data_IF_608766705247
#
_entry.id   IF_608766705247
#
_cell.length_a   1.000
_cell.length_b   1.000
_cell.length_c   1.000
_cell.angle_alpha   90.00
_cell.angle_beta   90.00
_cell.angle_gamma   90.00
#
_symmetry.space_group_name_H-M   'P 1'
#
loop_
_entity.id
_entity.type
_entity.pdbx_description
1 polymer ?
#
# COMPACT_ATOMS: atom_id res chain seq x y z
N UNK A 1 -4.43 19.21 -13.62
CA UNK A 1 -3.79 18.66 -13.01
C UNK A 1 -5.47 17.61 -12.61
N UNK A 2 -6.14 18.58 -12.17
CA UNK A 2 -7.49 17.04 -12.07
C UNK A 2 -8.37 18.05 -13.40
N UNK A 3 -8.71 17.31 -14.14
CA UNK A 3 -10.09 17.65 -15.46
C UNK A 3 -11.03 17.53 -14.20
N UNK A 4 -12.39 18.29 -14.90
CA UNK A 4 -12.93 18.72 -14.39
C UNK A 4 -14.18 17.46 -14.27
N UNK A 5 -13.69 16.41 -13.53
CA UNK A 5 -14.91 14.94 -13.38
C UNK A 5 -16.36 15.73 -13.15
N UNK A 6 -16.73 15.78 -14.01
CA UNK A 6 -18.58 16.11 -13.64
C UNK A 6 -18.87 15.16 -11.90
N UNK A 7 -18.59 15.45 -10.92
CA UNK A 7 -19.05 15.15 -10.09
C UNK A 7 -20.63 14.61 -9.90
N UNK A 8 -21.31 13.69 -10.07
CA UNK A 8 -22.54 13.52 -10.21
C UNK A 8 -22.88 12.82 -8.45
N UNK A 9 -24.31 12.62 -8.34
CA UNK A 9 -24.36 11.81 -7.06
C UNK A 9 -24.41 10.36 -6.68
N UNK A 10 -23.91 9.77 -7.34
CA UNK A 10 -23.26 8.45 -7.60
C UNK A 10 -21.76 8.42 -7.60
N UNK A 11 -21.22 8.96 -7.61
CA UNK A 11 -19.36 9.58 -7.46
C UNK A 11 -19.70 9.97 -6.18
N UNK A 12 -20.76 10.73 -5.05
CA UNK A 12 -20.59 11.21 -3.98
C UNK A 12 -21.19 9.78 -2.75
N UNK A 13 -22.45 9.43 -3.24
CA UNK A 13 -22.99 8.19 -2.71
C UNK A 13 -21.87 7.15 -2.67
N UNK A 14 -20.67 6.56 -3.56
CA UNK A 14 -19.69 5.69 -3.66
C UNK A 14 -19.02 6.29 -2.98
N UNK A 15 -18.38 7.80 -2.74
CA UNK A 15 -17.48 7.85 -1.67
C UNK A 15 -17.78 7.73 -0.01
N UNK A 16 -18.75 8.12 0.21
CA UNK A 16 -19.97 7.93 1.40
C UNK A 16 -19.51 6.34 1.92
N UNK A 17 -20.21 5.32 0.95
CA UNK A 17 -20.26 3.76 0.80
C UNK A 17 -19.07 3.56 1.36
N UNK A 18 -17.78 3.79 0.81
CA UNK A 18 -16.61 3.75 0.48
C UNK A 18 -15.60 4.48 1.74
N UNK A 19 -16.36 5.15 2.37
CA UNK A 19 -15.62 6.03 3.84
C UNK A 19 -15.95 5.27 5.14
N UNK A 20 -18.03 5.51 5.18
CA UNK A 20 -18.28 4.86 6.36
C UNK A 20 -17.82 3.41 6.84
N UNK A 21 -17.10 2.79 6.12
CA UNK A 21 -16.40 1.35 6.59
C UNK A 21 -14.83 1.72 7.42
N UNK A 22 -14.53 2.89 6.21
CA UNK A 22 -13.25 3.61 7.54
C UNK A 22 -13.37 4.30 8.44
N UNK A 23 -14.30 4.96 8.59
CA UNK A 23 -14.99 5.51 9.63
C UNK A 23 -15.15 4.71 11.02
N UNK A 24 -16.09 3.70 10.84
CA UNK A 24 -16.60 2.67 11.68
C UNK A 24 -15.06 2.03 12.62
N UNK A 25 -14.42 1.59 11.39
CA UNK A 25 -12.84 0.98 11.96
C UNK A 25 -12.11 2.09 12.19
N UNK A 26 -12.34 3.43 12.22
CA UNK A 26 -11.52 4.23 13.02
C UNK A 26 -11.79 4.42 14.32
N UNK A 27 -13.13 4.36 14.47
CA UNK A 27 -13.91 4.64 15.68
C UNK A 27 -13.76 3.57 16.48
N UNK A 28 -13.62 2.03 16.21
CA UNK A 28 -14.12 0.85 16.84
C UNK A 28 -12.49 0.08 17.40
N UNK A 29 -11.37 0.15 16.06
CA UNK A 29 -10.36 -0.01 16.74
C UNK A 29 -9.47 0.52 17.68
N UNK A 30 -8.87 -0.33 18.65
CA UNK A 30 -7.71 0.10 19.98
C UNK A 30 -6.83 -0.26 19.91
N UNK A 31 -6.67 -1.30 19.26
CA UNK A 31 -5.55 -2.17 18.93
C UNK A 31 -4.58 -1.83 18.05
N UNK A 32 -3.19 -1.40 18.27
CA UNK A 32 -2.16 -1.22 17.46
C UNK A 32 -1.41 -2.72 16.95
N UNK A 33 -1.16 -3.22 15.42
CA UNK A 33 -0.53 -4.06 14.98
C UNK A 33 0.89 -4.12 15.62
N UNK A 34 1.55 -2.67 15.31
CA UNK A 34 3.01 -2.50 15.46
C UNK A 34 3.41 -1.34 16.02
N UNK A 35 4.21 -1.40 17.02
CA UNK A 35 4.19 -0.58 18.41
C UNK A 35 4.56 1.26 17.59
N UNK A 36 4.46 1.54 16.81
CA UNK A 36 4.60 3.27 16.17
C UNK A 36 4.17 4.04 17.15
N UNK A 37 3.05 4.26 18.27
CA UNK A 37 2.70 5.08 19.19
C UNK A 37 4.26 5.33 19.95
N UNK A 38 4.86 4.44 19.82
CA UNK A 38 6.31 4.39 21.61
C UNK A 38 6.85 5.01 20.64
N UNK A 39 7.27 5.40 19.35
CA UNK A 39 8.31 6.62 18.80
C UNK A 39 7.48 7.83 18.76
N UNK A 40 6.37 8.15 19.00
CA UNK A 40 5.80 9.20 19.34
C UNK A 40 5.74 10.06 20.47
N UNK A 41 5.95 8.84 21.59
CA UNK A 41 5.67 8.79 23.06
C UNK A 41 7.21 9.31 23.09
N UNK A 42 8.00 9.11 22.85
CA UNK A 42 9.37 8.99 23.19
C UNK A 42 9.76 10.19 22.44
N UNK A 43 9.37 11.01 21.37
CA UNK A 43 9.86 11.73 20.96
C UNK A 43 9.23 12.84 21.69
N UNK A 44 7.97 12.71 22.45
CA UNK A 44 7.51 14.13 22.88
C UNK A 44 8.19 14.29 23.93
N UNK A 45 8.36 13.20 25.13
CA UNK A 45 9.19 13.19 26.18
C UNK A 45 10.25 13.82 26.06
N UNK A 46 11.54 12.95 24.63
CA UNK A 46 12.62 13.36 24.71
C UNK A 46 13.11 14.82 23.92
N UNK A 47 11.91 15.48 23.50
CA UNK A 47 11.85 16.67 22.81
C UNK A 47 12.93 16.67 21.54
N UNK A 48 13.63 15.23 20.91
CA UNK A 48 14.31 15.08 19.60
C UNK A 48 13.58 13.76 19.48
N UNK A 49 13.79 13.38 18.05
CA UNK A 49 13.28 11.97 17.56
C UNK A 49 14.45 10.85 17.85
N UNK A 50 13.38 10.05 18.31
CA UNK A 50 14.65 8.95 19.15
C UNK A 50 15.74 7.94 18.22
N UNK A 51 16.25 7.69 18.65
CA UNK A 51 17.46 6.69 18.21
C UNK A 51 16.79 5.31 17.74
N UNK A 52 17.38 4.74 16.72
CA UNK A 52 16.81 3.59 16.00
C UNK A 52 16.82 2.40 17.27
N UNK A 53 17.32 2.31 18.24
CA UNK A 53 17.84 1.55 19.41
C UNK A 53 16.74 1.55 20.08
N UNK A 54 16.13 2.99 19.97
CA UNK A 54 14.84 3.30 21.69
C UNK A 54 14.07 2.46 21.59
N UNK A 55 13.57 2.21 20.64
CA UNK A 55 12.12 0.91 20.03
C UNK A 55 11.83 0.49 19.13
N UNK A 56 11.43 -0.72 18.63
CA UNK A 56 10.63 -1.29 17.48
C UNK A 56 10.78 -0.71 16.54
N UNK A 57 10.14 0.46 16.17
CA UNK A 57 9.70 1.48 15.30
C UNK A 57 9.89 2.57 14.80
N UNK A 58 11.36 2.70 15.85
CA UNK A 58 12.31 4.18 15.81
C UNK A 58 13.17 4.28 14.57
N UNK A 59 13.44 3.32 13.89
CA UNK A 59 14.27 2.79 12.67
C UNK A 59 13.06 4.21 11.59
N UNK A 60 12.31 3.63 11.71
CA UNK A 60 11.17 4.48 10.28
C UNK A 60 11.77 6.14 10.33
N UNK A 61 11.35 6.80 8.95
CA UNK A 61 11.35 7.77 8.68
C UNK A 61 10.46 8.87 9.52
N UNK A 62 10.62 10.28 10.24
CA UNK A 62 10.13 11.02 11.21
C UNK A 62 8.69 11.70 10.34
N UNK A 63 8.56 11.75 9.55
CA UNK A 63 7.43 12.63 8.76
C UNK A 63 5.88 11.95 8.94
N UNK A 64 5.62 11.01 9.49
CA UNK A 64 4.72 10.32 9.77
C UNK A 64 4.36 10.84 10.97
N UNK A 65 5.40 10.34 12.44
CA UNK A 65 5.10 10.79 13.42
C UNK A 65 5.09 12.05 13.80
N UNK A 66 5.99 13.23 13.16
CA UNK A 66 5.47 14.51 13.26
C UNK A 66 4.13 14.82 13.00
N UNK A 67 3.50 14.06 11.67
CA UNK A 67 2.18 14.83 11.78
C UNK A 67 1.59 14.21 13.27
N UNK A 68 1.53 13.10 13.34
CA UNK A 68 0.79 11.93 14.76
C UNK A 68 0.97 12.98 15.61
N UNK A 69 2.55 13.19 16.02
CA UNK A 69 2.75 14.03 16.96
C UNK A 69 2.06 15.80 17.28
N UNK A 70 1.93 16.48 15.94
CA UNK A 70 1.35 17.46 16.00
C UNK A 70 -0.28 17.51 16.68
N UNK A 71 -1.03 16.17 16.32
CA UNK A 71 -2.32 16.00 16.42
C UNK A 71 -2.54 15.60 17.71
N UNK A 72 -1.42 15.14 18.94
CA UNK A 72 -1.91 14.36 19.93
C UNK A 72 -1.86 15.19 20.86
N UNK A 73 -3.02 15.42 21.93
CA UNK A 73 -3.45 16.26 22.78
C UNK A 73 -2.30 15.97 23.98
N UNK A 74 -1.29 17.23 24.29
CA UNK A 74 0.04 17.50 25.03
C UNK A 74 -0.85 17.38 26.59
N UNK A 75 -0.76 16.22 26.71
CA UNK A 75 -0.97 15.37 28.68
C UNK A 75 0.55 15.33 29.59
N UNK A 76 0.40 15.33 30.68
CA UNK A 76 1.28 14.85 31.57
C UNK A 76 0.56 13.77 32.04
N UNK A 77 0.82 12.55 32.53
CA UNK A 77 1.55 12.18 31.83
C UNK A 77 1.10 11.43 29.97
N UNK A 78 2.10 11.46 29.44
CA UNK A 78 2.21 11.42 28.05
C UNK A 78 1.21 10.12 27.70
N UNK A 79 -0.11 10.19 27.32
CA UNK A 79 -0.87 9.05 27.31
C UNK A 79 -0.79 8.19 25.74
N UNK A 80 -0.51 6.95 25.87
CA UNK A 80 -0.50 6.02 24.37
C UNK A 80 -1.40 5.68 24.19
N UNK A 81 -2.81 5.62 24.65
CA UNK A 81 -4.03 5.63 23.90
C UNK A 81 -4.28 6.86 23.33
N UNK A 82 -3.87 7.90 23.69
CA UNK A 82 -4.14 9.71 23.30
C UNK A 82 -3.27 9.48 21.44
N UNK A 83 -2.08 8.69 21.82
CA UNK A 83 -1.32 8.85 20.52
C UNK A 83 -2.08 7.80 19.07
N UNK A 84 -2.42 6.57 19.91
CA UNK A 84 -3.12 5.84 19.27
C UNK A 84 -4.33 6.33 18.26
N UNK A 85 -5.08 6.86 19.22
CA UNK A 85 -6.42 7.80 18.88
C UNK A 85 -5.69 9.03 17.80
N UNK A 86 -4.63 9.88 18.04
CA UNK A 86 -3.96 10.61 16.57
C UNK A 86 -4.22 9.73 15.64
N UNK A 87 -2.90 8.73 15.92
CA UNK A 87 -2.51 7.69 14.52
C UNK A 87 -3.65 6.94 13.79
N UNK A 88 -5.07 7.04 14.18
CA UNK A 88 -6.55 6.55 13.59
C UNK A 88 -7.12 7.43 13.19
N UNK A 89 -7.20 9.00 13.38
CA UNK A 89 -7.95 10.11 12.63
C UNK A 89 -6.75 10.52 11.20
N UNK A 90 -5.60 10.45 11.75
CA UNK A 90 -4.62 10.38 10.06
C UNK A 90 -4.43 9.99 9.76
N UNK A 91 -4.89 8.32 9.88
CA UNK A 91 -4.65 7.40 8.80
C UNK A 91 -6.32 7.43 8.23
N UNK A 92 -7.27 7.93 8.53
CA UNK A 92 -8.43 8.18 8.22
C UNK A 92 -8.56 9.14 7.15
N UNK A 93 -8.10 9.97 7.55
CA UNK A 93 -7.69 11.44 6.65
C UNK A 93 -7.28 10.97 5.24
N UNK A 94 -6.05 10.11 5.46
CA UNK A 94 -5.18 9.96 4.24
C UNK A 94 -5.86 8.84 3.56
N UNK A 95 -6.77 7.81 4.37
CA UNK A 95 -7.92 6.95 3.80
C UNK A 95 -9.03 7.25 2.95
N UNK A 96 -9.60 8.57 3.41
CA UNK A 96 -10.11 9.57 2.30
C UNK A 96 -9.84 10.26 1.11
N UNK A 97 -8.70 10.22 1.11
CA UNK A 97 -7.96 10.91 0.29
C UNK A 97 -7.41 9.80 -1.42
N UNK A 98 -7.23 8.42 -0.26
CA UNK A 98 -6.70 7.25 -0.95
C UNK A 98 -8.32 6.84 -2.09
N UNK A 99 -8.94 7.11 -1.24
CA UNK A 99 -10.69 6.72 -1.93
C UNK A 99 -10.90 7.30 -3.03
N UNK A 100 -10.55 9.10 -2.66
CA UNK A 100 -10.82 9.82 -3.96
C UNK A 100 -9.92 9.78 -5.12
N UNK A 101 -8.50 9.34 -4.69
CA UNK A 101 -7.40 9.08 -5.72
C UNK A 101 -7.90 7.76 -6.83
N UNK A 102 -8.68 7.23 -6.08
CA UNK A 102 -9.03 5.80 -6.63
C UNK A 102 -10.18 6.07 -7.75
N UNK A 103 -10.81 7.10 -7.15
CA UNK A 103 -12.23 7.38 -8.54
C UNK A 103 -11.52 8.17 -9.38
N UNK A 104 -10.22 9.38 -9.30
CA UNK A 104 -9.66 9.86 -10.32
C UNK A 104 -8.65 8.85 -11.21
N UNK A 105 -8.07 8.09 -10.79
CA UNK A 105 -7.90 6.65 -11.43
C UNK A 105 -8.32 6.22 -12.24
N UNK A 106 -9.46 5.66 -11.56
CA UNK A 106 -10.60 5.08 -12.97
C UNK A 106 -11.18 6.10 -14.22
N UNK A 107 -11.50 7.11 -13.16
CA UNK A 107 -12.08 7.96 -14.96
C UNK A 107 -10.94 8.10 -15.23
N UNK A 108 -9.81 8.25 -15.11
CA UNK A 108 -8.73 8.35 -16.26
C UNK A 108 -8.82 7.15 -17.22
N UNK A 109 -9.13 6.42 -17.15
CA UNK A 109 -9.25 4.81 -17.39
C UNK A 109 -10.16 4.79 -18.92
N UNK A 110 -9.97 5.43 -20.49
CA UNK A 110 -10.31 4.90 -21.06
C UNK A 110 -11.52 3.90 -21.38
N UNK A 111 -12.51 4.12 -22.22
CA UNK A 111 -13.13 2.94 -22.37
C UNK A 111 -14.19 1.82 -21.86
N UNK A 112 -14.10 2.40 -20.53
CA UNK A 112 -15.20 2.21 -19.57
C UNK A 112 -16.86 2.88 -19.42
N UNK A 113 -17.73 2.15 -19.79
CA UNK A 113 -18.90 3.01 -19.32
C UNK A 113 -18.87 3.63 -18.14
N UNK A 114 -19.61 4.42 -17.63
CA UNK A 114 -19.87 5.19 -16.30
C UNK A 114 -20.36 3.76 -15.15
N UNK A 115 -21.17 3.20 -15.72
CA UNK A 115 -21.63 2.01 -14.41
C UNK A 115 -20.50 1.00 -14.22
N UNK A 116 -19.67 0.74 -15.35
CA UNK A 116 -18.10 0.05 -14.65
C UNK A 116 -17.21 0.76 -13.59
N UNK A 117 -17.46 1.90 -14.54
CA UNK A 117 -16.37 3.14 -13.55
C UNK A 117 -16.87 2.99 -11.73
N UNK A 118 -18.30 3.27 -11.99
CA UNK A 118 -19.00 3.37 -10.32
C UNK A 118 -18.36 1.53 -9.52
N UNK A 119 -18.42 0.59 -10.08
CA UNK A 119 -18.68 -0.82 -9.83
C UNK A 119 -17.29 -1.12 -9.47
N UNK A 120 -16.09 -0.58 -10.12
CA UNK A 120 -14.50 -0.53 -10.07
C UNK A 120 -14.05 0.04 -9.08
N UNK A 121 -14.73 1.32 -8.80
CA UNK A 121 -15.16 2.78 -7.73
C UNK A 121 -15.29 1.93 -6.14
N UNK A 122 -16.63 0.95 -6.24
CA UNK A 122 -16.83 0.24 -5.21
C UNK A 122 -15.70 -0.72 -4.64
N UNK A 123 -15.46 -1.66 -5.81
CA UNK A 123 -14.53 -2.93 -5.61
C UNK A 123 -12.87 -2.22 -4.97
N UNK A 124 -12.72 -1.79 -5.95
CA UNK A 124 -11.50 -0.84 -5.21
C UNK A 124 -11.06 -0.35 -3.67
N UNK A 125 -12.23 0.55 -3.61
CA UNK A 125 -12.61 1.33 -2.49
C UNK A 125 -13.30 0.44 -1.16
N UNK A 126 -13.78 -1.02 -1.33
CA UNK A 126 -14.24 -1.75 -0.35
C UNK A 126 -13.30 -2.55 -0.46
N UNK A 127 -12.04 -2.50 -0.99
CA UNK A 127 -10.71 -3.52 -0.56
C UNK A 127 -10.77 -3.44 0.94
N UNK A 128 -10.99 -5.25 1.39
CA UNK A 128 -10.91 -5.24 3.29
C UNK A 128 -9.50 -4.79 3.18
N UNK A 129 -8.45 -5.23 2.76
CA UNK A 129 -6.85 -4.76 3.07
C UNK A 129 -6.87 -3.25 3.12
N UNK A 130 -7.58 -2.38 1.89
CA UNK A 130 -7.25 -0.77 1.89
C UNK A 130 -8.21 -0.41 3.41
N UNK A 131 -9.66 -0.64 3.42
CA UNK A 131 -10.25 -0.74 4.51
C UNK A 131 -9.38 -0.50 6.05
N UNK A 132 -8.93 -1.60 6.12
CA UNK A 132 -7.98 -1.97 7.70
C UNK A 132 -6.59 -1.21 7.86
N UNK A 133 -6.19 -0.54 6.43
CA UNK A 133 -4.95 -0.40 6.58
C UNK A 133 -5.19 1.31 7.47
N UNK A 134 -6.59 2.07 6.61
CA UNK A 134 -6.62 3.03 6.78
C UNK A 134 -7.28 3.33 8.40
N UNK A 135 -7.22 2.43 9.30
CA UNK A 135 -7.92 2.25 10.50
C UNK A 135 -6.92 1.25 11.64
N UNK A 136 -5.50 1.20 11.11
CA UNK A 136 -4.31 1.00 11.38
C UNK A 136 -3.67 1.78 11.87
N UNK A 137 -2.43 1.76 12.67
CA UNK A 137 -1.71 2.88 13.99
C UNK A 137 -0.35 2.47 12.88
N UNK A 138 -0.50 2.90 11.49
CA UNK A 138 0.49 2.58 10.78
C UNK A 138 1.28 3.62 9.77
N UNK A 139 1.94 4.23 9.41
CA UNK A 139 2.39 4.37 8.40
C UNK A 139 2.18 4.48 6.88
N UNK A 140 1.62 3.46 6.77
CA UNK A 140 0.88 2.97 5.45
C UNK A 140 -0.14 3.42 4.69
N UNK A 141 -0.88 4.62 5.31
CA UNK A 141 -2.14 4.77 4.57
C UNK A 141 -0.88 6.04 3.76
N UNK A 142 -0.05 7.09 4.55
CA UNK A 142 0.18 8.16 3.78
C UNK A 142 0.93 7.35 2.48
N UNK A 143 2.14 6.62 2.79
CA UNK A 143 2.64 6.23 1.66
C UNK A 143 1.95 5.72 0.50
N UNK A 144 0.62 5.26 0.72
CA UNK A 144 0.03 4.81 -0.27
C UNK A 144 -0.74 5.89 -1.06
N UNK A 145 -1.18 6.78 -0.41
CA UNK A 145 -1.71 8.35 -1.37
C UNK A 145 -0.53 8.91 -2.01
N UNK A 146 0.56 9.02 -1.09
CA UNK A 146 1.86 10.14 -2.18
C UNK A 146 2.01 9.12 -2.82
N UNK A 147 2.42 7.23 -3.35
CA UNK A 147 2.27 6.58 -4.47
C UNK A 147 1.14 6.74 -5.28
N UNK A 148 -0.19 7.00 -4.96
CA UNK A 148 -1.04 7.25 -6.01
C UNK A 148 -1.05 8.83 -6.54
N UNK A 149 -0.70 10.16 -5.68
CA UNK A 149 -0.64 10.78 -6.16
C UNK A 149 0.49 11.22 -7.46
N UNK A 150 1.18 10.65 -7.21
CA UNK A 150 2.70 10.50 -7.44
C UNK A 150 2.21 10.02 -8.95
N UNK A 151 1.93 8.27 -9.16
CA UNK A 151 1.35 7.88 -10.41
C UNK A 151 0.07 8.76 -10.96
N UNK A 152 -0.24 9.12 -10.61
CA UNK A 152 -1.22 9.57 -10.98
C UNK A 152 -0.82 11.09 -11.98
N UNK A 153 -0.33 11.76 -11.53
CA UNK A 153 0.68 13.12 -12.09
C UNK A 153 1.48 12.39 -12.67
N UNK A 154 2.23 11.55 -13.07
CA UNK A 154 2.81 10.98 -13.85
C UNK A 154 2.03 10.79 -14.89
N UNK A 155 1.14 10.26 -15.26
CA UNK A 155 0.08 9.59 -16.45
C UNK A 155 -0.89 10.66 -17.00
N UNK A 156 -1.18 11.97 -15.89
CA UNK A 156 -1.08 13.10 -16.20
C UNK A 156 -0.32 13.79 -17.38
N UNK A 157 0.94 13.78 -16.63
CA UNK A 157 2.19 14.28 -17.37
C UNK A 157 2.21 13.72 -19.12
N UNK A 158 2.09 12.01 -18.85
CA UNK A 158 1.99 11.62 -19.73
C UNK A 158 1.03 11.87 -21.03
N UNK A 159 -0.21 12.25 -20.79
CA UNK A 159 -1.11 12.65 -21.15
C UNK A 159 -1.26 14.55 -22.13
N UNK A 160 -0.45 14.97 -21.18
CA UNK A 160 -0.66 16.39 -21.64
C UNK A 160 0.83 17.15 -21.61
N UNK A 161 1.67 15.93 -21.65
CA UNK A 161 2.95 16.84 -21.53
C UNK A 161 3.38 17.41 -20.11
N UNK A 162 4.85 17.00 -19.66
CA UNK A 162 5.61 17.32 -19.01
C UNK A 162 5.87 18.81 -19.05
N UNK A 163 5.55 19.48 -17.89
CA UNK A 163 5.90 21.45 -17.92
C UNK A 163 6.53 21.13 -16.53
N UNK A 164 7.23 22.30 -16.54
CA UNK A 164 7.60 22.33 -15.03
C UNK A 164 7.48 22.40 -13.91
N UNK A 165 5.83 22.94 -13.97
CA UNK A 165 5.13 22.79 -12.63
C UNK A 165 4.68 21.44 -12.00
N UNK A 166 4.17 20.36 -13.28
CA UNK A 166 4.23 18.90 -13.07
C UNK A 166 5.24 18.74 -12.50
N UNK A 167 6.52 18.79 -12.97
CA UNK A 167 7.87 18.22 -12.64
C UNK A 167 8.24 18.52 -11.29
N UNK A 168 7.86 19.46 -10.81
CA UNK A 168 7.99 20.38 -9.42
C UNK A 168 7.19 19.59 -8.27
N UNK A 169 5.80 19.62 -9.26
CA UNK A 169 4.41 18.89 -8.09
C UNK A 169 5.15 17.09 -7.66
N UNK A 170 5.59 16.51 -8.36
CA UNK A 170 6.56 14.84 -8.77
C UNK A 170 7.41 15.15 -8.08
N UNK A 171 8.31 15.96 -7.95
CA UNK A 171 9.39 15.60 -7.17
C UNK A 171 9.03 16.02 -5.35
N UNK A 172 8.42 16.79 -5.30
CA UNK A 172 7.47 17.17 -4.24
C UNK A 172 7.01 16.15 -3.03
N UNK A 173 6.26 15.39 -4.19
CA UNK A 173 5.24 13.98 -3.83
C UNK A 173 6.90 13.08 -3.46
N UNK A 174 8.02 13.19 -4.21
CA UNK A 174 8.66 11.90 -4.47
C UNK A 174 9.38 12.23 -3.28
N UNK A 175 9.72 13.54 -2.84
CA UNK A 175 10.86 13.60 -1.83
C UNK A 175 10.18 13.85 -0.25
N UNK A 176 8.36 13.87 -0.32
CA UNK A 176 8.09 13.53 1.04
C UNK A 176 7.88 11.85 1.38
N UNK A 177 7.76 11.11 0.12
CA UNK A 177 7.74 9.52 0.56
C UNK A 177 8.90 9.20 1.16
N UNK A 178 9.88 9.08 0.59
CA UNK A 178 11.26 8.56 1.73
C UNK A 178 10.87 9.33 2.86
N UNK A 179 10.77 10.06 3.46
CA UNK A 179 10.02 10.54 4.64
C UNK A 179 9.17 10.28 5.51
N UNK A 180 8.15 9.62 4.80
CA UNK A 180 7.37 8.84 5.36
C UNK A 180 7.64 7.49 5.38
N UNK A 181 8.08 6.41 4.81
CA UNK A 181 8.26 5.72 4.64
C UNK A 181 9.64 4.75 3.74
N UNK A 182 10.72 3.87 4.40
CA UNK A 182 11.90 3.72 3.64
C UNK A 182 11.36 3.23 2.04
N UNK A 183 10.45 2.59 2.01
CA UNK A 183 9.89 2.20 0.70
C UNK A 183 9.60 3.23 -0.39
N UNK A 184 9.00 4.53 0.16
CA UNK A 184 9.08 5.97 -0.59
C UNK A 184 10.57 6.13 -1.52
N UNK A 185 11.86 5.35 -1.13
CA UNK A 185 12.86 5.04 -2.08
C UNK A 185 12.55 4.98 -2.98
N UNK A 186 11.57 4.23 -3.36
CA UNK A 186 11.47 3.53 -4.57
C UNK A 186 10.34 4.88 -5.57
N UNK A 187 9.92 5.80 -5.08
CA UNK A 187 9.25 6.66 -6.00
C UNK A 187 9.79 8.14 -6.19
N UNK A 188 11.23 8.23 -5.39
CA UNK A 188 12.09 9.30 -5.63
C UNK A 188 13.00 8.59 -6.87
N UNK A 189 13.38 7.27 -6.87
CA UNK A 189 14.51 6.68 -7.73
C UNK A 189 13.40 6.47 -9.24
N UNK A 190 12.19 6.31 -8.64
CA UNK A 190 11.02 6.30 -10.21
C UNK A 190 11.45 7.52 -11.11
N UNK A 191 11.19 8.66 -9.96
CA UNK A 191 11.29 10.00 -10.34
C UNK A 191 12.59 10.38 -11.24
N UNK A 192 13.92 10.04 -10.55
CA UNK A 192 15.02 10.14 -10.97
C UNK A 192 15.17 9.45 -12.63
N UNK A 193 14.55 8.28 -12.48
CA UNK A 193 14.68 7.40 -13.84
C UNK A 193 13.61 8.08 -15.22
N UNK A 194 12.52 8.55 -14.39
CA UNK A 194 11.61 9.64 -15.58
C UNK A 194 12.16 10.63 -15.79
N UNK A 195 12.89 11.77 -14.94
CA UNK A 195 13.38 12.52 -15.54
C UNK A 195 15.00 12.48 -16.32
N UNK A 196 15.57 11.46 -15.97
CA UNK A 196 16.92 10.97 -16.93
C UNK A 196 16.18 10.60 -18.20
N UNK A 197 14.86 10.08 -18.84
CA UNK A 197 14.32 9.27 -19.60
C UNK A 197 13.81 10.89 -20.25
N UNK A 198 13.19 11.89 -19.55
CA UNK A 198 12.60 13.09 -20.51
C UNK A 198 13.94 13.69 -20.91
N UNK A 199 15.00 14.43 -20.40
CA UNK A 199 16.17 14.75 -20.18
C UNK A 199 16.57 14.19 -21.80
N UNK A 200 17.51 13.00 -21.99
CA UNK A 200 17.58 12.08 -22.97
C UNK A 200 16.80 12.20 -24.01
N UNK A 201 15.68 11.84 -24.09
CA UNK A 201 14.45 12.05 -25.14
C UNK A 201 14.29 13.98 -25.98
N UNK A 202 14.72 14.51 -25.27
CA UNK A 202 14.52 16.41 -25.33
C UNK A 202 12.96 16.33 -25.17
N UNK A 203 12.07 15.67 -23.98
CA UNK A 203 11.27 15.97 -24.52
C UNK A 203 11.07 16.95 -22.92
N UNK A 204 11.48 17.69 -22.11
CA UNK A 204 11.74 18.86 -21.46
C UNK A 204 13.16 20.11 -22.30
N UNK A 205 12.32 21.32 -22.54
CA UNK A 205 13.57 21.90 -22.89
C UNK A 205 14.63 22.31 -22.30
N UNK A 206 15.69 21.96 -22.48
CA UNK A 206 16.80 21.44 -21.79
C UNK A 206 17.59 22.90 -21.02
N UNK A 207 17.23 24.18 -21.47
CA UNK A 207 18.00 24.97 -21.23
C UNK A 207 17.81 25.43 -19.20
N UNK A 208 16.50 26.36 -19.47
CA UNK A 208 16.57 26.87 -17.98
C UNK A 208 16.14 25.90 -16.99
N UNK A 209 15.17 25.25 -17.59
CA UNK A 209 13.79 24.67 -16.73
C UNK A 209 14.75 23.34 -16.44
N UNK A 210 15.18 22.84 -17.14
CA UNK A 210 16.29 21.27 -16.95
C UNK A 210 17.51 21.49 -16.36
N UNK A 211 17.83 22.81 -15.74
CA UNK A 211 19.09 22.74 -14.67
C UNK A 211 18.39 23.44 -13.47
N UNK A 212 17.35 24.05 -13.57
CA UNK A 212 16.61 24.68 -12.36
C UNK A 212 15.73 22.55 -11.93
N UNK A 213 15.15 22.41 -12.20
CA UNK A 213 14.62 20.98 -11.80
C UNK A 213 16.07 20.07 -11.31
N UNK A 214 17.07 19.48 -11.97
CA UNK A 214 18.21 18.68 -11.63
C UNK A 214 18.74 19.37 -10.36
N UNK A 215 18.73 20.48 -10.18
CA UNK A 215 19.33 21.42 -9.03
C UNK A 215 18.40 21.05 -7.61
N UNK A 216 16.83 21.46 -8.37
CA UNK A 216 16.03 21.01 -7.01
C UNK A 216 15.82 19.95 -6.52
N UNK A 217 15.97 18.98 -7.39
CA UNK A 217 16.31 17.05 -7.32
C UNK A 217 17.83 17.08 -6.63
N UNK A 218 18.57 17.56 -6.73
CA UNK A 218 20.01 17.51 -5.58
C UNK A 218 19.02 18.28 -4.49
N UNK A 219 18.88 19.11 -4.21
CA UNK A 219 18.63 19.77 -2.89
C UNK A 219 17.47 18.88 -2.43
N UNK A 220 16.77 18.24 -2.82
CA UNK A 220 15.47 17.49 -2.10
C UNK A 220 16.26 15.70 -2.02
N UNK A 221 17.37 15.62 -2.60
CA UNK A 221 17.71 14.18 -1.89
C UNK A 221 18.78 14.30 -0.78
N UNK A 222 19.61 15.89 -0.84
CA UNK A 222 19.74 16.14 0.39
C UNK A 222 19.10 16.50 1.76
N UNK A 223 17.57 17.00 1.54
CA UNK A 223 16.76 17.06 2.20
C UNK A 223 16.39 15.70 2.98
N UNK A 224 15.98 15.14 1.92
CA UNK A 224 15.46 13.33 2.38
C UNK A 224 16.98 13.19 3.44
N UNK A 225 18.24 13.11 3.22
CA UNK A 225 18.90 12.62 3.92
C UNK A 225 18.95 13.31 5.26
N UNK A 226 19.21 14.22 5.28
CA UNK A 226 18.93 15.48 6.74
C UNK A 226 17.45 14.75 7.53
N UNK A 227 15.85 15.49 6.94
CA UNK A 227 15.28 15.00 7.82
C UNK A 227 14.24 13.53 7.19
N UNK A 228 14.78 12.79 6.52
CA UNK A 228 14.42 11.17 7.12
C UNK A 228 15.47 10.83 8.03
N UNK A 229 15.88 11.40 8.70
CA UNK A 229 17.16 10.67 9.17
C UNK A 229 17.76 9.81 8.86
N UNK A 230 18.24 9.92 7.41
CA UNK A 230 19.00 8.79 6.73
C UNK A 230 20.57 9.38 6.90
N UNK A 231 21.04 10.48 6.61
CA UNK A 231 22.39 10.99 7.19
C UNK A 231 22.89 10.46 8.55
N UNK A 232 22.28 10.70 9.62
CA UNK A 232 22.14 10.35 11.30
C UNK A 232 22.32 8.88 10.96
N UNK A 233 21.57 8.38 10.43
CA UNK A 233 21.85 7.15 10.73
C UNK A 233 22.65 6.38 9.91
N UNK A 234 23.38 6.71 8.92
CA UNK A 234 24.49 6.70 8.25
C UNK A 234 26.11 6.85 9.24
N UNK A 235 25.57 8.01 9.81
CA UNK A 235 26.81 8.21 10.78
C UNK A 235 26.82 7.72 11.87
N UNK A 236 26.10 7.27 12.61
CA UNK A 236 25.78 6.60 13.62
C UNK A 236 25.98 4.88 14.16
N UNK A 237 25.17 4.47 12.87
CA UNK A 237 25.32 2.56 12.89
C UNK A 237 26.10 2.34 11.53
N UNK A 238 26.70 3.57 10.18
CA UNK A 238 26.95 2.87 9.41
C UNK A 238 26.31 2.36 7.94
N UNK A 239 25.11 2.79 8.68
CA UNK A 239 23.98 2.09 7.62
C UNK A 239 22.84 3.22 7.60
N UNK A 240 22.60 3.92 6.30
CA UNK A 240 21.58 4.68 6.18
C UNK A 240 20.04 4.33 5.98
N UNK A 241 19.80 2.52 5.80
CA UNK A 241 18.67 2.00 5.67
C UNK A 241 18.78 0.86 6.53
N UNK A 242 19.42 1.36 7.81
CA UNK A 242 19.14 0.18 9.48
C UNK A 242 17.45 -0.03 9.62
N UNK A 243 17.17 -1.08 9.58
CA UNK A 243 15.96 -1.53 10.25
C UNK A 243 16.18 -1.99 11.45
N UNK A 244 15.21 -2.34 12.21
CA UNK A 244 14.91 -3.31 13.51
C UNK A 244 15.54 -4.61 13.38
N UNK A 245 15.18 -5.39 12.17
CA UNK A 245 16.13 -6.24 11.77
C UNK A 245 17.70 -6.58 11.33
N UNK A 246 18.57 -6.09 12.46
CA UNK A 246 19.93 -6.00 12.05
C UNK A 246 20.61 -7.02 12.97
N UNK A 247 21.56 -8.22 12.41
CA UNK A 247 21.86 -9.32 12.98
C UNK A 247 23.19 -9.03 14.05
N UNK A 248 23.58 -7.71 13.84
CA UNK A 248 24.77 -7.16 14.78
C UNK A 248 24.42 -6.14 15.99
N UNK A 249 23.50 -6.27 16.08
CA UNK A 249 23.07 -4.83 17.50
C UNK A 249 22.00 -5.02 18.23
N UNK A 250 22.20 -5.20 18.92
CA UNK A 250 21.01 -4.95 20.67
C UNK A 250 20.17 -3.66 21.00
N UNK A 251 19.43 -3.78 22.30
CA UNK A 251 18.56 -4.92 22.67
C UNK A 251 17.14 -4.69 21.46
N UNK A 252 17.27 -4.29 20.85
CA UNK A 252 15.45 -4.27 20.27
C UNK A 252 15.44 -4.46 18.69
N UNK A 253 17.01 -5.33 17.98
CA UNK A 253 17.19 -5.41 17.25
C UNK A 253 16.96 -7.14 17.03
N UNK A 254 16.03 -7.36 16.23
CA UNK A 254 15.55 -9.14 15.85
C UNK A 254 17.00 -9.36 15.10
N UNK A 255 17.09 -10.78 15.69
CA UNK A 255 18.28 -11.22 15.30
C UNK A 255 17.97 -12.08 14.13
N UNK A 256 18.61 -12.66 12.55
CA UNK A 256 17.83 -12.76 11.58
C UNK A 256 17.63 -14.49 11.45
N UNK A 257 18.76 -14.79 12.60
CA UNK A 257 18.87 -16.41 12.88
C UNK A 257 17.16 -16.87 13.40
N UNK A 258 16.57 -15.40 14.55
CA UNK A 258 15.43 -15.80 15.20
C UNK A 258 14.60 -15.81 14.08
N UNK A 259 14.39 -15.30 12.60
CA UNK A 259 13.45 -15.29 11.72
C UNK A 259 13.46 -16.57 11.47
N UNK A 260 14.45 -17.85 10.77
CA UNK A 260 14.67 -18.37 10.48
C UNK A 260 13.29 -20.12 11.74
N UNK A 261 13.82 -19.51 12.98
CA UNK A 261 13.27 -20.10 13.95
C UNK A 261 11.66 -19.95 14.44
N UNK A 262 11.21 -19.02 13.48
CA UNK A 262 9.50 -18.49 13.44
C UNK A 262 9.20 -18.71 12.38
N UNK A 263 9.34 -20.32 11.68
CA UNK A 263 8.87 -20.46 10.40
C UNK A 263 8.95 -19.61 9.38
N UNK A 264 10.45 -19.26 9.62
CA UNK A 264 10.70 -18.57 8.45
C UNK A 264 10.80 -19.16 7.05
N UNK A 265 11.30 -18.82 5.71
CA UNK A 265 11.27 -19.24 4.36
C UNK A 265 12.60 -20.20 4.11
N UNK A 266 12.21 -21.09 4.55
CA UNK A 266 13.53 -22.43 4.83
C UNK A 266 13.62 -23.39 3.23
N UNK A 267 12.73 -22.91 2.01
CA UNK A 267 12.88 -23.44 1.09
C UNK A 267 12.23 -22.72 0.14
N UNK A 268 13.24 -21.98 -0.71
CA UNK A 268 13.06 -20.91 -1.87
C UNK A 268 12.19 -21.56 -3.05
N UNK A 269 12.07 -22.87 -3.20
CA UNK A 269 11.37 -23.15 -4.31
C UNK A 269 9.75 -23.24 -3.89
N UNK A 270 9.69 -23.79 -2.76
CA UNK A 270 8.49 -24.05 -2.00
C UNK A 270 7.74 -22.88 -1.76
N UNK A 271 8.38 -21.14 -1.65
CA UNK A 271 7.88 -20.11 -0.99
C UNK A 271 7.87 -19.45 -1.94
N UNK A 272 8.51 -19.33 -3.10
CA UNK A 272 8.63 -17.99 -4.55
C UNK A 272 8.09 -19.17 -5.96
N UNK A 273 7.71 -19.80 -5.90
CA UNK A 273 7.35 -21.20 -7.29
C UNK A 273 6.03 -21.86 -7.01
N UNK A 274 5.45 -21.30 -5.74
CA UNK A 274 3.80 -22.02 -5.41
C UNK A 274 2.58 -21.00 -5.53
N UNK A 275 1.64 -21.66 -5.29
CA UNK A 275 0.88 -21.25 -5.55
C UNK A 275 0.08 -22.45 -4.72
N UNK A 276 -0.58 -22.15 -3.27
CA UNK A 276 -1.32 -23.60 -2.51
C UNK A 276 -3.05 -23.02 -2.64
N UNK A 277 -3.14 -22.92 -3.40
CA UNK A 277 -4.80 -22.49 -3.47
C UNK A 277 -6.04 -23.34 -2.78
N UNK A 278 -5.91 -24.93 -3.04
CA UNK A 278 -6.46 -25.60 -2.30
C UNK A 278 -6.26 -26.08 -0.65
N UNK A 279 -4.84 -25.71 -0.18
CA UNK A 279 -4.20 -25.05 1.08
C UNK A 279 -5.13 -24.00 1.52
N UNK A 280 -5.38 -22.72 1.51
CA UNK A 280 -6.55 -22.22 1.49
C UNK A 280 -7.96 -22.53 1.88
N UNK A 281 -8.00 -23.30 0.86
CA UNK A 281 -9.79 -23.77 1.38
C UNK A 281 -9.60 -24.60 1.93
N UNK A 282 -8.85 -25.35 2.61
CA UNK A 282 -8.65 -26.59 3.58
C UNK A 282 -8.41 -25.66 5.38
N UNK A 283 -7.54 -24.87 5.18
CA UNK A 283 -6.69 -23.81 6.60
C UNK A 283 -7.43 -22.01 5.33
N UNK A 284 -7.83 -21.33 6.03
CA UNK A 284 -7.97 -19.91 4.87
C UNK A 284 -7.37 -18.81 5.61
N UNK A 285 -6.33 -19.65 6.98
CA UNK A 285 -5.48 -18.41 7.49
C UNK A 285 -4.25 -18.59 7.14
N UNK A 286 -3.45 -16.72 7.28
CA UNK A 286 -2.40 -16.56 6.64
C UNK A 286 -1.49 -16.48 7.93
N UNK A 287 -1.90 -16.09 9.21
CA UNK A 287 -1.69 -15.29 10.28
C UNK A 287 -0.13 -16.23 10.72
N UNK A 288 0.50 -15.52 12.02
CA UNK A 288 1.37 -15.99 12.34
C UNK A 288 1.48 -16.45 14.12
N UNK A 289 1.56 -17.52 14.15
CA UNK A 289 1.43 -18.45 15.41
C UNK A 289 0.08 -18.66 15.53
N UNK A 290 -0.56 -18.96 15.05
CA UNK A 290 -2.15 -19.12 15.57
C UNK A 290 -2.82 -20.21 14.41
N UNK A 291 -2.04 -20.73 13.14
CA UNK A 291 -2.26 -21.42 12.42
C UNK A 291 -1.05 -22.66 12.32
N UNK A 292 -2.06 -23.94 12.12
CA UNK A 292 -1.61 -24.99 11.63
C UNK A 292 -1.02 -25.61 10.40
N UNK A 293 -1.01 -24.22 9.34
CA UNK A 293 -0.82 -23.83 8.32
C UNK A 293 0.45 -23.58 7.67
N UNK A 294 1.74 -24.16 8.20
CA UNK A 294 3.05 -22.87 7.90
C UNK A 294 3.48 -22.69 5.94
N UNK A 295 3.00 -23.85 5.50
CA UNK A 295 3.17 -23.91 4.41
C UNK A 295 2.24 -22.64 3.16
N UNK A 296 1.17 -22.27 3.95
CA UNK A 296 0.24 -21.26 3.50
C UNK A 296 1.35 -19.56 3.77
N UNK A 297 1.90 -19.76 4.81
CA UNK A 297 2.53 -18.37 5.34
C UNK A 297 3.77 -17.82 4.62
N UNK A 298 5.04 -19.11 4.21
CA UNK A 298 5.94 -19.01 3.24
C UNK A 298 5.85 -19.08 1.97
N UNK A 299 4.42 -19.30 1.26
CA UNK A 299 4.17 -19.11 -0.43
C UNK A 299 4.10 -17.90 -0.33
N UNK A 300 5.01 -17.09 -1.13
CA UNK A 300 5.08 -15.62 -1.60
C UNK A 300 3.30 -15.50 -2.47
N UNK A 301 3.16 -15.95 -3.53
CA UNK A 301 2.07 -15.81 -4.23
C UNK A 301 0.61 -16.33 -3.23
N UNK A 302 0.62 -17.30 -2.67
CA UNK A 302 -0.31 -17.73 -1.61
C UNK A 302 -1.05 -16.26 -0.69
N UNK A 303 0.34 -16.06 -0.23
CA UNK A 303 0.24 -14.73 1.15
C UNK A 303 -0.29 -13.54 0.35
N UNK A 304 -0.22 -13.00 -1.11
CA UNK A 304 -0.50 -11.76 -1.98
C UNK A 304 -1.94 -12.05 -1.99
N UNK A 305 -2.21 -13.00 -2.33
CA UNK A 305 -3.70 -13.66 -3.16
C UNK A 305 -4.42 -13.59 -2.20
N UNK A 306 -4.50 -14.16 -0.68
CA UNK A 306 -4.89 -14.40 0.60
C UNK A 306 -5.48 -13.06 0.95
N UNK A 307 -4.00 -12.13 1.29
CA UNK A 307 -3.90 -10.49 1.52
C UNK A 307 -5.10 -9.87 0.59
N UNK A 308 -5.24 -10.24 -0.60
CA UNK A 308 -6.02 -9.17 -1.27
C UNK A 308 -7.16 -9.74 -1.30
N UNK A 309 -7.76 -10.68 -1.03
CA UNK A 309 -8.67 -11.12 -1.25
C UNK A 309 -9.64 -11.22 0.32
N UNK A 310 -8.69 -11.30 1.50
CA UNK A 310 -9.50 -11.20 2.82
C UNK A 310 -8.25 -10.77 3.95
N UNK A 311 -9.15 -9.81 4.52
CA UNK A 311 -8.06 -8.37 5.34
C UNK A 311 -7.73 -9.38 6.50
N UNK A 312 -8.40 -9.93 7.01
CA UNK A 312 -8.59 -10.93 8.07
C UNK A 312 -6.97 -12.33 8.60
N UNK A 313 -6.66 -12.25 7.63
CA UNK A 313 -5.45 -13.22 7.25
C UNK A 313 -3.87 -13.15 7.52
N UNK A 314 -3.63 -11.91 7.41
CA UNK A 314 -2.62 -11.24 7.77
C UNK A 314 -2.04 -10.89 9.27
N UNK A 315 -1.35 -10.93 9.84
CA UNK A 315 -0.59 -10.27 10.73
C UNK A 315 -1.82 -9.19 11.48
N UNK A 316 -2.33 -9.26 12.19
CA UNK A 316 -3.36 -8.05 13.28
C UNK A 316 -3.53 -8.57 14.23
N UNK A 317 -3.95 -7.42 15.39
CA UNK A 317 -4.11 -7.12 16.79
C UNK A 317 -4.80 -8.21 17.10
N UNK A 318 -4.52 -8.92 18.47
CA UNK A 318 -4.58 -9.78 18.89
C UNK A 318 -6.65 -10.07 18.87
N UNK A 319 -6.69 -9.07 19.30
CA UNK A 319 -8.48 -8.90 19.11
C UNK A 319 -9.23 -9.11 17.75
N UNK A 320 -8.96 -8.77 16.70
CA UNK A 320 -8.87 -9.25 15.66
C UNK A 320 -9.21 -11.06 15.40
N UNK A 321 -7.41 -11.59 15.95
CA UNK A 321 -7.57 -12.96 15.32
C UNK A 321 -8.67 -13.92 16.20
N UNK A 322 -7.98 -13.39 17.55
CA UNK A 322 -8.93 -14.09 18.54
C UNK A 322 -10.40 -14.43 18.47
N UNK A 323 -11.49 -13.67 18.11
CA UNK A 323 -12.23 -14.06 17.94
C UNK A 323 -13.38 -14.26 16.65
N UNK A 324 -12.44 -14.92 16.06
CA UNK A 324 -13.48 -15.48 14.55
C UNK A 324 -13.78 -14.41 13.82
N UNK A 325 -13.32 -12.92 14.16
CA UNK A 325 -14.02 -11.95 13.35
C UNK A 325 -14.65 -12.01 11.75
N UNK A 326 -14.55 -13.47 10.81
CA UNK A 326 -14.57 -13.71 9.62
C UNK A 326 -15.03 -15.58 9.80
N UNK A 327 -16.42 -15.30 9.77
CA UNK A 327 -16.45 -17.05 9.48
C UNK A 327 -15.79 -17.86 8.81
N UNK A 328 -15.13 -18.81 8.79
CA UNK A 328 -14.30 -19.13 7.85
C UNK A 328 -14.92 -19.85 6.53
N UNK A 329 -16.19 -20.21 6.21
CA UNK A 329 -17.09 -20.11 5.04
C UNK A 329 -16.92 -19.38 4.24
N UNK A 330 -16.64 -17.63 4.77
CA UNK A 330 -16.69 -16.73 3.95
C UNK A 330 -15.39 -16.18 3.25
N UNK A 331 -14.61 -16.59 4.31
CA UNK A 331 -12.90 -16.35 3.72
C UNK A 331 -12.80 -17.43 2.50
N UNK A 332 -13.26 -18.59 2.54
CA UNK A 332 -13.06 -19.81 1.28
C UNK A 332 -13.78 -19.57 0.21
N UNK A 333 -15.30 -18.78 0.71
CA UNK A 333 -15.63 -18.21 -0.35
C UNK A 333 -14.87 -17.02 -1.18
N UNK A 334 -15.02 -16.34 -0.53
CA UNK A 334 -14.28 -15.25 -1.01
C UNK A 334 -12.66 -15.39 -2.26
N UNK A 335 -11.72 -16.49 -1.55
CA UNK A 335 -10.83 -17.04 -2.41
C UNK A 335 -11.25 -17.50 -3.88
N UNK A 336 -12.60 -18.24 -3.60
CA UNK A 336 -13.02 -19.06 -4.91
C UNK A 336 -13.44 -17.51 -6.20
N UNK A 337 -14.14 -16.87 -5.32
CA UNK A 337 -15.17 -15.86 -6.71
C UNK A 337 -14.12 -15.21 -6.52
N UNK A 338 -12.45 -14.56 -6.21
CA UNK A 338 -11.60 -13.97 -6.51
C UNK A 338 -10.08 -14.92 -7.66
N UNK A 339 -10.39 -16.20 -7.45
CA UNK A 339 -9.82 -16.87 -8.83
C UNK A 339 -9.78 -16.41 -10.10
N UNK A 340 -11.46 -15.64 -10.80
CA UNK A 340 -11.33 -15.34 -12.13
C UNK A 340 -10.88 -14.29 -12.27
N UNK A 341 -10.59 -12.96 -11.21
CA UNK A 341 -10.17 -11.69 -10.77
C UNK A 341 -9.01 -11.75 -11.19
N UNK A 342 -8.19 -12.70 -10.48
CA UNK A 342 -6.66 -13.21 -10.69
C UNK A 342 -6.39 -13.57 -12.09
N UNK A 343 -6.79 -14.14 -12.62
CA UNK A 343 -6.81 -14.33 -14.03
C UNK A 343 -6.61 -13.23 -14.78
N UNK A 344 -7.99 -12.19 -14.73
CA UNK A 344 -8.23 -11.29 -15.35
C UNK A 344 -6.75 -10.48 -14.93
N UNK A 345 -6.58 -10.68 -14.26
CA UNK A 345 -5.35 -9.22 -13.85
C UNK A 345 -4.07 -9.56 -14.06
N UNK A 346 -3.54 -11.32 -14.43
CA UNK A 346 -2.63 -11.66 -14.83
C UNK A 346 -2.63 -11.48 -16.36
N UNK A 347 -3.64 -11.35 -16.85
CA UNK A 347 -4.33 -11.35 -18.55
C UNK A 347 -4.05 -10.13 -18.63
N UNK A 348 -4.37 -9.48 -18.54
CA UNK A 348 -3.96 -7.62 -18.13
C UNK A 348 -2.72 -7.21 -18.02
N UNK A 349 -2.05 -7.97 -17.19
CA UNK A 349 -0.71 -7.80 -17.10
C UNK A 349 0.79 -8.38 -18.89
N UNK A 350 0.01 -8.98 -18.84
CA UNK A 350 0.64 -10.06 -20.11
C UNK A 350 -0.23 -9.17 -21.56
N UNK A 351 -1.24 -8.38 -21.33
CA UNK A 351 -1.60 -7.56 -22.41
C UNK A 351 -0.73 -5.85 -21.98
N UNK A 352 -0.23 -5.75 -21.19
CA UNK A 352 0.35 -4.92 -20.66
C UNK A 352 1.96 -4.92 -21.19
N UNK A 353 2.18 -6.46 -20.96
CA UNK A 353 4.22 -6.31 -21.49
C UNK A 353 4.04 -6.63 -22.75
N UNK A 354 2.71 -7.04 -23.59
CA UNK A 354 2.84 -6.97 -25.22
C UNK A 354 2.41 -5.70 -25.76
N UNK A 355 2.10 -4.55 -25.05
CA UNK A 355 2.20 -3.13 -25.71
C UNK A 355 3.25 -2.56 -24.95
N UNK A 356 4.19 -2.94 -24.25
CA UNK A 356 5.13 -2.38 -23.79
C UNK A 356 6.23 -2.63 -24.61
N UNK A 357 6.49 -3.83 -25.04
CA UNK A 357 7.32 -4.48 -26.23
C UNK A 357 7.51 -4.03 -27.40
N UNK A 358 5.85 -3.49 -27.59
CA UNK A 358 5.67 -2.94 -29.41
C UNK A 358 6.24 -1.65 -29.49
N UNK A 359 5.91 -0.83 -27.64
CA UNK A 359 6.06 0.72 -27.68
C UNK A 359 7.37 1.09 -27.27
N UNK A 360 7.82 1.98 -28.67
CA UNK A 360 9.32 2.79 -28.37
C UNK A 360 9.72 3.93 -27.54
N UNK A 361 7.71 4.07 -27.36
CA UNK A 361 8.29 5.62 -26.30
C UNK A 361 7.22 5.26 -25.07
N UNK A 362 7.78 6.40 -24.16
CA UNK A 362 7.03 6.64 -22.62
C UNK A 362 5.33 6.68 -22.86
N UNK A 363 4.53 5.43 -22.88
CA UNK A 363 3.15 5.02 -22.26
C UNK A 363 2.86 5.02 -20.65
N UNK A 364 1.16 5.45 -20.81
CA UNK A 364 1.09 4.99 -19.52
C UNK A 364 0.89 2.92 -19.27
N UNK A 365 0.64 2.94 -20.27
CA UNK A 365 1.33 1.22 -19.87
C UNK A 365 2.64 0.66 -19.26
N UNK A 366 3.76 1.24 -20.18
CA UNK A 366 5.14 1.19 -20.35
C UNK A 366 5.45 1.89 -18.46
N UNK A 367 4.61 2.88 -18.75
CA UNK A 367 5.45 3.53 -17.22
C UNK A 367 4.68 2.61 -15.72
N UNK A 368 3.54 2.27 -15.95
CA UNK A 368 2.99 1.50 -15.02
C UNK A 368 3.55 -0.14 -14.78
N UNK A 369 3.79 -0.65 -15.46
CA UNK A 369 4.27 -1.58 -16.33
C UNK A 369 5.66 -1.50 -15.44
N UNK A 370 6.79 -0.67 -15.38
CA UNK A 370 8.02 -0.39 -14.68
C UNK A 370 7.97 -0.38 -13.48
N UNK A 371 6.80 0.29 -13.08
CA UNK A 371 6.67 1.04 -11.31
C UNK A 371 5.98 -0.69 -11.13
N UNK A 372 5.17 -1.14 -11.23
CA UNK A 372 4.55 -2.16 -10.60
C UNK A 372 5.89 -3.54 -10.64
N UNK A 373 6.51 -3.70 -11.52
CA UNK A 373 7.78 -4.51 -11.69
C UNK A 373 8.90 -4.48 -10.56
N UNK A 374 9.17 -3.07 -10.20
CA UNK A 374 10.09 -2.41 -9.58
C UNK A 374 9.87 -2.57 -7.95
N UNK A 375 8.35 -2.40 -8.16
CA UNK A 375 7.67 -2.74 -6.42
C UNK A 375 7.70 -3.94 -5.95
N UNK A 376 7.72 -4.88 -7.46
CA UNK A 376 7.41 -6.46 -6.87
C UNK A 376 8.51 -6.89 -6.95
N UNK A 377 9.83 -6.27 -7.40
CA UNK A 377 11.03 -7.44 -7.43
C UNK A 377 11.56 -6.71 -6.15
N UNK A 378 11.02 -5.30 -5.47
CA UNK A 378 11.39 -5.19 -4.46
C UNK A 378 10.73 -5.95 -2.94
N UNK A 379 9.96 -6.17 -2.92
CA UNK A 379 9.25 -7.20 -2.10
C UNK A 379 9.52 -8.40 -2.15
N UNK A 380 9.75 -8.96 -3.43
CA UNK A 380 10.55 -10.38 -3.54
C UNK A 380 12.14 -9.83 -3.12
N UNK A 381 13.21 -9.14 -2.99
CA UNK A 381 14.03 -9.30 -2.51
C UNK A 381 13.97 -8.97 -0.87
N UNK A 382 13.13 -7.81 -0.42
CA UNK A 382 12.65 -7.53 0.75
C UNK A 382 12.52 -9.00 1.28
N UNK A 383 11.52 -9.71 1.32
CA UNK A 383 11.23 -11.49 1.61
C UNK A 383 12.49 -12.76 1.43
N UNK A 384 12.96 -11.97 0.42
CA UNK A 384 14.34 -13.23 0.21
C UNK A 384 15.14 -12.73 1.24
N UNK A 385 15.77 -11.41 1.74
CA UNK A 385 16.77 -10.98 2.08
C UNK A 385 16.66 -11.74 4.24
N UNK A 386 14.88 -11.06 4.03
CA UNK A 386 14.78 -11.28 5.86
C UNK A 386 14.26 -12.75 5.89
N UNK A 387 13.69 -13.27 5.03
CA UNK A 387 13.14 -14.33 4.68
C UNK A 387 12.25 -15.05 6.04
N UNK A 388 11.43 -14.15 6.40
CA UNK A 388 10.55 -14.37 7.21
C UNK A 388 8.80 -13.96 6.58
N UNK A 389 7.72 -14.92 6.68
CA UNK A 389 6.63 -14.43 5.86
C UNK A 389 6.09 -13.08 5.81
N UNK A 390 6.38 -12.80 7.43
CA UNK A 390 5.97 -11.66 7.80
C UNK A 390 6.45 -9.84 6.89
N UNK A 391 7.64 -10.19 5.88
CA UNK A 391 8.04 -9.65 4.87
C UNK A 391 7.40 -9.35 3.84
N UNK A 392 6.29 -10.81 3.43
CA UNK A 392 5.61 -11.35 2.26
C UNK A 392 4.50 -10.09 2.62
N UNK A 393 4.02 -8.68 2.43
CA UNK A 393 3.18 -8.17 2.65
C UNK A 393 2.73 -7.23 1.83
N UNK A 394 1.10 -7.49 1.23
CA UNK A 394 0.50 -6.89 -0.06
C UNK A 394 0.45 -5.07 -0.16
N UNK A 395 0.14 -4.98 1.27
CA UNK A 395 0.46 -3.47 1.63
C UNK A 395 1.73 -2.76 0.97
N UNK A 396 3.27 -3.22 0.89
CA UNK A 396 4.39 -3.00 0.36
C UNK A 396 4.30 -2.52 -1.59
N UNK A 397 3.07 -3.52 -1.80
CA UNK A 397 2.36 -3.28 -3.48
C UNK A 397 1.33 -2.16 -3.71
N UNK A 398 0.85 -1.53 -2.55
CA UNK A 398 -0.49 -0.48 -2.66
C UNK A 398 0.34 0.73 -2.88
N UNK A 399 1.59 1.46 -3.30
CA UNK A 399 1.93 2.83 -3.53
C UNK A 399 1.88 2.79 -4.67
N UNK A 400 1.71 1.56 -5.60
CA UNK A 400 1.58 1.58 -6.77
C UNK A 400 0.34 0.97 -7.31
N UNK A 401 -0.21 1.21 -5.83
CA UNK A 401 -2.55 0.48 -6.74
C UNK A 401 -2.85 1.26 -7.94
N UNK A 402 -2.44 2.50 -8.46
CA UNK A 402 -2.58 2.73 -9.93
C UNK A 402 -2.51 1.61 -11.05
N UNK A 403 -1.12 1.69 -10.68
CA UNK A 403 -0.78 -0.14 -11.91
C UNK A 403 -1.86 -1.13 -11.21
N UNK A 404 -2.21 -1.43 -10.49
CA UNK A 404 -2.84 -2.82 -9.91
C UNK A 404 -4.16 -2.76 -10.68
N UNK A 405 -4.60 -1.43 -10.08
CA UNK A 405 -6.52 -0.80 -10.93
C UNK A 405 -6.02 -1.00 -12.51
N UNK A 406 -5.06 -0.51 -13.34
CA UNK A 406 -4.81 0.01 -14.76
C UNK A 406 -5.09 -1.85 -14.95
N UNK A 407 -4.18 -2.54 -14.68
CA UNK A 407 -3.82 -3.87 -15.45
C UNK A 407 -5.00 -4.59 -15.56
N UNK A 408 -6.13 -4.44 -14.10
CA UNK A 408 -7.21 -5.09 -13.79
C UNK A 408 -8.01 -4.97 -14.81
N UNK A 409 -7.89 -3.80 -14.66
CA UNK A 409 -9.12 -2.67 -16.18
C UNK A 409 -8.82 -3.08 -17.69
N UNK A 410 -7.17 -3.31 -18.06
CA UNK A 410 -6.89 -3.39 -18.88
C UNK A 410 -7.18 -5.24 -18.98
N UNK A 411 -6.95 -6.13 -18.00
CA UNK A 411 -7.57 -7.44 -18.46
C UNK A 411 -9.48 -7.68 -18.30
N UNK A 412 -10.06 -6.28 -17.97
CA UNK A 412 -11.42 -6.55 -18.15
C UNK A 412 -11.75 -5.79 -19.69
N UNK A 413 -11.44 -4.89 -20.12
CA UNK A 413 -11.87 -4.39 -21.29
C UNK A 413 -12.47 -5.42 -22.73
N UNK A 414 -11.09 -6.60 -22.36
CA UNK A 414 -12.06 -7.28 -24.10
C UNK A 414 -12.80 -8.51 -23.65
N UNK A 415 -13.08 -8.49 -22.55
CA UNK A 415 -14.25 -9.37 -21.89
C UNK A 415 -15.73 -8.73 -21.95
N UNK A 416 -15.87 -7.28 -22.02
CA UNK A 416 -16.63 -6.27 -22.14
C UNK A 416 -17.49 -6.56 -23.35
N UNK A 417 -16.68 -6.88 -24.41
CA UNK A 417 -17.22 -7.27 -25.99
C UNK A 417 -18.06 -7.93 -25.58
N UNK A 418 -18.18 -9.04 -25.06
CA UNK A 418 -18.98 -10.14 -24.94
C UNK A 418 -20.37 -10.27 -23.95
N UNK A 419 -21.54 -9.73 -24.34
CA UNK A 419 -22.44 -9.65 -23.47
C UNK A 419 -23.14 -10.19 -22.26
N UNK A 420 -22.56 -11.71 -22.60
CA UNK A 420 -23.09 -12.87 -21.61
C UNK A 420 -21.72 -12.81 -20.10
N UNK A 421 -20.28 -12.56 -20.92
CA UNK A 421 -19.42 -12.46 -20.25
C UNK A 421 -19.55 -11.15 -19.55
N UNK A 422 -19.98 -9.91 -19.69
CA UNK A 422 -19.98 -8.62 -19.01
C UNK A 422 -20.83 -8.37 -18.22
N UNK A 423 -22.14 -9.34 -18.38
CA UNK A 423 -23.18 -9.80 -17.37
C UNK A 423 -22.43 -10.45 -15.87
N UNK A 424 -21.64 -11.29 -16.29
CA UNK A 424 -21.20 -12.70 -15.40
C UNK A 424 -20.64 -11.77 -14.31
N UNK A 425 -19.42 -10.78 -15.26
CA UNK A 425 -18.55 -10.23 -14.42
C UNK A 425 -18.92 -9.53 -13.46
N UNK A 426 -20.06 -8.23 -14.21
CA UNK A 426 -20.32 -7.20 -13.02
C UNK A 426 -21.02 -8.03 -11.86
N UNK A 427 -21.81 -9.49 -12.01
CA UNK A 427 -22.54 -9.74 -11.26
C UNK A 427 -21.35 -10.12 -9.99
N UNK A 428 -20.30 -11.14 -10.59
CA UNK A 428 -19.30 -11.60 -9.44
C UNK A 428 -18.56 -10.58 -8.77
N UNK A 429 -18.18 -9.27 -9.44
CA UNK A 429 -17.68 -8.13 -8.60
C UNK A 429 -18.65 -7.63 -7.66
N UNK A 430 -19.98 -7.44 -8.21
CA UNK A 430 -21.23 -6.91 -7.49
C UNK A 430 -21.31 -7.71 -6.03
N UNK A 431 -21.05 -9.16 -6.19
CA UNK A 431 -21.18 -10.02 -5.33
C UNK A 431 -20.22 -10.49 -3.72
N UNK A 432 -19.20 -9.93 -4.66
CA UNK A 432 -17.31 -9.78 -3.64
C UNK A 432 -18.17 -8.32 -3.30
N UNK A 433 -18.17 -7.31 -3.73
CA UNK A 433 -18.50 -6.41 -3.58
C UNK A 433 -19.46 -6.66 -1.69
N UNK A 434 -20.46 -7.09 -2.25
CA UNK A 434 -21.48 -7.16 -1.08
C UNK A 434 -20.62 -8.06 -0.08
N UNK A 435 -20.37 -9.31 -0.21
CA UNK A 435 -19.40 -10.18 0.71
C UNK A 435 -18.18 -9.09 1.08
N UNK A 436 -17.82 -8.18 0.93
CA UNK A 436 -16.89 -7.12 1.80
C UNK A 436 -17.63 -6.48 3.05
N UNK A 437 -18.74 -5.89 2.66
CA UNK A 437 -19.58 -5.12 3.21
C UNK A 437 -19.79 -6.56 4.63
N UNK A 438 -20.72 -7.15 3.68
CA UNK A 438 -21.28 -8.16 5.33
C UNK A 438 -20.13 -8.80 6.41
N UNK A 439 -18.34 -8.91 5.54
CA UNK A 439 -17.82 -9.17 6.35
C UNK A 439 -16.93 -8.43 7.10
N UNK A 440 -16.87 -6.81 6.66
CA UNK A 440 -17.23 -5.54 7.67
C UNK A 440 -18.37 -6.07 8.80
N UNK A 441 -19.31 -5.97 8.46
CA UNK A 441 -20.49 -6.21 9.68
C UNK A 441 -19.90 -6.95 10.89
N UNK A 442 -19.34 -8.17 10.57
CA UNK A 442 -19.00 -9.20 11.14
C UNK A 442 -17.96 -8.32 12.16
N UNK A 443 -16.84 -8.05 11.49
CA UNK A 443 -15.85 -7.62 12.16
C UNK A 443 -16.15 -6.58 13.26
N UNK A 444 -17.05 -5.42 12.72
CA UNK A 444 -17.17 -4.36 13.65
C UNK A 444 -18.50 -5.14 14.87
N UNK A 445 -19.41 -6.13 14.53
CA UNK A 445 -20.11 -6.41 15.85
C UNK A 445 -19.15 -7.45 16.60
N UNK A 446 -18.06 -7.75 16.45
CA UNK A 446 -17.02 -8.50 16.99
C UNK A 446 -16.33 -7.35 17.86
N UNK A 447 -15.73 -6.23 16.96
CA UNK A 447 -15.20 -5.30 17.88
C UNK A 447 -15.75 -4.65 19.11
N UNK A 448 -17.23 -4.26 18.40
CA UNK A 448 -18.10 -3.85 19.60
C UNK A 448 -18.13 -4.44 21.02
N UNK A 449 -18.63 -6.19 20.78
CA UNK A 449 -18.60 -6.71 22.03
C UNK A 449 -17.07 -7.28 22.79
N UNK A 450 -15.97 -6.86 22.09
CA UNK A 450 -14.49 -6.20 22.53
C UNK A 450 -14.72 -5.67 23.49
N UNK A 451 -14.90 -4.00 23.51
CA UNK A 451 -15.05 -2.92 24.50
C UNK A 451 -16.62 -2.68 25.26
N UNK A 452 -17.24 -3.19 25.04
CA UNK A 452 -18.33 -3.41 26.10
C UNK A 452 -17.95 -4.20 27.11
#
# INVERSE_FOLDING_TARGET
MFQQVKINQWWVLIFIVCSIPRLFLALTNREANDDHAETVKLWILQQKYPEVDDCYECFQPPLYYAIVKAFTPHTDPVDKEQINDAMRWVNFVFGLGIVVLIFLVITQINGLSPNWQYLLALFWGLNPKLIAICAQMTNDAPIILLGLLFTYGVIDGIKHGFTTKILIKLLVIATLAPMVKGTGLLLIGTYGVLLGYLLLHKKIKVHYSGLLISGLSVLALIFIGYFGNYFHKQQVYGNAFITNWNPEKPPNFVALDTCKARLGITSVTQSYFTFRFLDLLKNPYLENGYTNNPLNRTSFFTLLYGQFSNVFYEQYPHGWKNRNATPTRFAKINYVLHIPLLLIFIYGLALGAKQFWQSKSLSETSFLLFVFLLFMLFLLKYSYTFRDFSFIKLIFLFPVLHALIYFFTMGIKPILAHKICNIALFSLISIICTLYLINLAYLLHTLQGFYS
#
